data_IF_122157558047
#
_entry.id   IF_122157558047
#
_cell.length_a   1.000
_cell.length_b   1.000
_cell.length_c   1.000
_cell.angle_alpha   90.00
_cell.angle_beta   90.00
_cell.angle_gamma   90.00
#
_symmetry.space_group_name_H-M   'P 1'
#
loop_
_entity.id
_entity.type
_entity.pdbx_description
1 polymer ?
#
# COMPACT_ATOMS: atom_id res chain seq x y z
N UNK A 1 -13.48 30.25 -16.76
CA UNK A 1 -12.93 29.73 -15.44
C UNK A 1 -14.07 29.30 -14.80
N UNK A 2 -13.69 27.78 -13.97
CA UNK A 2 -14.61 26.98 -13.26
C UNK A 2 -14.48 27.46 -12.12
N UNK A 3 -15.95 27.54 -11.79
CA UNK A 3 -15.70 28.00 -9.68
C UNK A 3 -16.13 26.74 -8.85
N UNK A 4 -15.84 26.05 -8.16
CA UNK A 4 -16.15 25.16 -7.39
C UNK A 4 -15.36 25.57 -5.92
N UNK A 5 -16.59 24.99 -4.95
CA UNK A 5 -16.49 24.89 -3.77
C UNK A 5 -15.25 24.58 -3.01
N UNK A 6 -15.37 23.11 -3.50
CA UNK A 6 -14.19 22.30 -3.19
C UNK A 6 -13.59 21.62 -4.87
N UNK A 7 -12.19 21.77 -4.62
CA UNK A 7 -11.61 20.93 -5.96
C UNK A 7 -10.44 19.90 -5.21
N UNK A 8 -10.44 18.69 -5.95
CA UNK A 8 -9.63 17.78 -5.30
C UNK A 8 -8.78 17.21 -6.47
N UNK A 9 -7.77 17.34 -6.38
CA UNK A 9 -6.68 17.03 -7.22
C UNK A 9 -5.78 15.34 -6.77
N UNK A 10 -6.29 14.56 -7.99
CA UNK A 10 -5.61 13.49 -7.94
C UNK A 10 -6.77 12.11 -7.85
N UNK A 11 -7.35 11.25 -9.15
CA UNK A 11 -8.03 10.49 -8.84
C UNK A 11 -7.93 8.96 -8.22
N UNK A 12 -6.63 8.79 -7.28
CA UNK A 12 -6.61 7.81 -6.65
C UNK A 12 -7.08 7.64 -5.40
N UNK A 13 -7.06 6.17 -4.79
CA UNK A 13 -7.97 6.44 -3.45
C UNK A 13 -7.84 6.89 -2.56
N UNK A 14 -7.31 7.82 -2.46
CA UNK A 14 -7.01 8.70 -1.52
C UNK A 14 -8.38 10.32 -1.71
N UNK A 15 -7.64 10.62 -3.03
CA UNK A 15 -8.50 11.33 -3.53
C UNK A 15 -10.49 11.10 -4.10
N UNK A 16 -10.73 9.81 -4.56
CA UNK A 16 -11.74 9.45 -4.76
C UNK A 16 -12.84 9.61 -3.36
N UNK A 17 -11.71 8.66 -2.18
CA UNK A 17 -12.45 8.85 -0.90
C UNK A 17 -12.68 10.42 -0.46
N UNK A 18 -11.87 11.58 -0.20
CA UNK A 18 -12.09 12.62 -0.27
C UNK A 18 -13.27 13.12 -0.95
N UNK A 19 -13.11 12.90 -2.24
CA UNK A 19 -14.16 13.44 -3.28
C UNK A 19 -15.79 12.85 -2.59
N UNK A 20 -15.71 11.59 -2.60
CA UNK A 20 -17.26 11.03 -2.15
C UNK A 20 -17.43 11.73 -0.75
N UNK A 21 -16.53 11.95 0.54
CA UNK A 21 -16.81 12.57 1.78
C UNK A 21 -17.34 13.51 1.64
N UNK A 22 -17.02 14.73 0.54
CA UNK A 22 -17.56 15.70 0.19
C UNK A 22 -18.77 15.93 -0.22
N UNK A 23 -19.19 15.01 -1.20
CA UNK A 23 -20.26 14.74 -2.25
C UNK A 23 -21.34 13.60 -1.44
N UNK A 24 -20.77 12.83 -0.15
CA UNK A 24 -21.81 12.52 0.53
C UNK A 24 -22.59 13.67 1.25
N UNK A 25 -21.69 14.60 1.80
CA UNK A 25 -22.16 16.18 2.59
C UNK A 25 -23.03 17.12 1.74
N UNK A 26 -23.16 16.97 0.67
CA UNK A 26 -23.76 17.59 0.21
C UNK A 26 -23.06 18.75 -0.87
N UNK A 27 -21.50 18.96 -0.50
CA UNK A 27 -20.38 19.96 -1.25
C UNK A 27 -20.78 19.93 -3.00
N UNK A 28 -20.19 21.18 -3.14
CA UNK A 28 -19.92 21.42 -4.41
C UNK A 28 -18.56 20.83 -4.88
N UNK A 29 -18.84 19.80 -5.20
CA UNK A 29 -16.60 19.12 -5.41
C UNK A 29 -16.81 18.63 -7.16
N UNK A 30 -15.63 18.93 -7.34
CA UNK A 30 -14.79 19.19 -8.23
C UNK A 30 -13.77 17.74 -8.09
N UNK A 31 -13.52 16.46 -8.39
CA UNK A 31 -12.24 15.86 -8.83
C UNK A 31 -11.76 16.00 -9.96
N UNK A 32 -10.64 16.20 -9.94
CA UNK A 32 -9.42 16.20 -11.68
C UNK A 32 -8.35 15.81 -11.52
N UNK A 33 -8.69 14.33 -12.47
CA UNK A 33 -7.59 13.88 -12.82
C UNK A 33 -6.78 13.61 -14.51
N UNK A 34 -5.74 13.46 -14.22
CA UNK A 34 -4.83 13.63 -15.45
C UNK A 34 -4.72 12.40 -16.83
N UNK A 35 -4.95 11.23 -15.94
CA UNK A 35 -5.13 9.81 -17.09
C UNK A 35 -6.83 10.43 -17.64
N UNK A 36 -7.38 9.06 -18.46
CA UNK A 36 -8.24 8.88 -18.96
C UNK A 36 -9.28 7.95 -17.81
N UNK A 37 -8.95 7.54 -16.85
CA UNK A 37 -9.84 6.77 -15.57
C UNK A 37 -8.89 7.32 -14.31
N UNK A 38 -9.79 7.16 -13.38
CA UNK A 38 -9.73 6.91 -12.15
C UNK A 38 -8.71 5.73 -11.37
N UNK A 39 -8.34 6.02 -10.38
CA UNK A 39 -7.32 4.48 -9.92
C UNK A 39 -6.09 4.76 -8.86
N UNK A 40 -5.08 5.30 -9.61
CA UNK A 40 -3.85 5.36 -9.00
C UNK A 40 -2.90 4.49 -9.25
N UNK A 41 -2.38 3.55 -8.15
CA UNK A 41 -2.13 2.90 -8.05
C UNK A 41 -2.92 1.43 -7.93
N UNK A 42 -4.22 1.65 -7.84
CA UNK A 42 -5.21 0.42 -7.62
C UNK A 42 -6.39 0.37 -8.93
N UNK A 43 -5.52 0.85 -10.39
CA UNK A 43 -6.23 1.06 -11.66
C UNK A 43 -5.95 -0.62 -11.71
N UNK A 44 -7.39 -0.79 -12.70
CA UNK A 44 -7.02 -2.16 -13.30
C UNK A 44 -6.95 -1.95 -15.13
N UNK A 45 -6.10 -2.20 -15.97
CA UNK A 45 -6.50 -2.07 -16.98
C UNK A 45 -6.34 -3.48 -17.63
N UNK A 46 -7.24 -2.98 -19.56
CA UNK A 46 -7.60 -5.16 -20.28
C UNK A 46 -6.00 -4.70 -21.30
N UNK A 47 -5.70 -5.73 -21.76
CA UNK A 47 -5.06 -5.90 -22.32
C UNK A 47 -5.33 -7.12 -23.72
N UNK A 48 -5.38 -7.72 -24.78
CA UNK A 48 -5.89 -8.42 -25.38
C UNK A 48 -6.74 -9.44 -25.18
N UNK A 49 -8.02 -8.75 -24.22
CA UNK A 49 -9.06 -9.56 -23.66
C UNK A 49 -8.89 -9.79 -22.54
N UNK A 50 -7.91 -9.58 -21.50
CA UNK A 50 -7.56 -9.90 -20.21
C UNK A 50 -7.35 -8.91 -19.53
N UNK A 51 -7.87 -8.98 -18.49
CA UNK A 51 -8.16 -7.37 -17.16
C UNK A 51 -6.82 -8.15 -16.55
N UNK A 52 -6.09 -7.09 -15.97
CA UNK A 52 -4.99 -6.72 -15.08
C UNK A 52 -5.13 -6.04 -14.19
N UNK A 53 -4.30 -6.46 -12.94
CA UNK A 53 -4.29 -5.06 -11.91
C UNK A 53 -3.12 -4.16 -12.16
N UNK A 54 -3.11 -3.35 -12.50
CA UNK A 54 -1.96 -2.27 -12.51
C UNK A 54 -0.95 -1.89 -11.05
N UNK A 55 -1.44 -2.14 -9.87
CA UNK A 55 -0.55 -1.89 -8.68
C UNK A 55 -1.10 -2.90 -7.74
N UNK A 56 -2.29 -2.33 -7.07
CA UNK A 56 -1.99 -3.41 -5.97
C UNK A 56 -3.45 -4.42 -6.30
N UNK A 57 -3.03 -5.73 -5.38
CA UNK A 57 -3.29 -7.17 -6.18
C UNK A 57 -4.43 -7.81 -5.20
N UNK A 58 -4.30 -7.24 -3.77
CA UNK A 58 -5.01 -7.40 -2.86
C UNK A 58 -5.32 -6.15 -2.39
N UNK A 59 -6.51 -5.99 -0.86
CA UNK A 59 -6.75 -4.41 -0.19
C UNK A 59 -6.74 -5.85 1.40
N UNK A 60 -5.84 -4.81 2.20
CA UNK A 60 -5.99 -5.23 3.70
C UNK A 60 -7.41 -4.54 4.03
N UNK A 61 -8.36 -5.35 4.85
CA UNK A 61 -9.56 -4.71 5.32
C UNK A 61 -8.58 -3.99 6.22
N UNK A 62 -8.81 -4.09 7.38
CA UNK A 62 -8.14 -3.22 8.77
C UNK A 62 -8.87 -2.62 9.21
N UNK A 63 -9.73 -2.62 8.87
CA UNK A 63 -11.33 -2.00 9.86
C UNK A 63 -11.74 -1.06 8.88
N UNK A 64 -10.84 -0.48 7.47
CA UNK A 64 -11.26 0.59 6.45
C UNK A 64 -11.96 0.55 6.18
N UNK A 65 -11.76 -1.05 4.96
CA UNK A 65 -12.17 -0.57 3.90
C UNK A 65 -13.80 -1.19 3.64
N UNK A 66 -13.94 -2.60 4.63
CA UNK A 66 -15.58 -2.59 4.87
C UNK A 66 -16.23 -1.44 5.37
N UNK A 67 -15.81 -0.55 6.47
CA UNK A 67 -16.80 0.66 6.99
C UNK A 67 -16.65 2.09 5.99
N UNK A 68 -15.68 1.73 4.92
CA UNK A 68 -15.93 2.41 3.65
C UNK A 68 -17.14 2.12 2.72
N UNK A 69 -17.33 0.84 2.37
CA UNK A 69 -18.12 0.21 1.59
C UNK A 69 -19.45 0.20 2.37
N UNK A 70 -19.69 -0.12 3.45
CA UNK A 70 -20.91 0.37 4.42
C UNK A 70 -21.22 1.61 4.14
N UNK A 71 -20.66 3.05 4.67
CA UNK A 71 -20.71 4.15 5.06
C UNK A 71 -21.42 5.13 3.78
N UNK A 72 -20.58 4.46 2.73
CA UNK A 72 -21.07 4.90 1.48
C UNK A 72 -22.09 4.14 0.32
N UNK A 73 -22.50 3.18 0.95
CA UNK A 73 -23.44 2.03 0.48
C UNK A 73 -22.78 1.69 -0.56
N UNK A 74 -21.83 1.44 -0.79
CA UNK A 74 -21.00 1.45 -1.97
C UNK A 74 -21.78 -0.54 -2.33
N UNK A 75 -22.15 -0.39 -3.57
CA UNK A 75 -22.87 -2.05 -4.03
C UNK A 75 -21.19 -2.64 -4.58
N UNK A 76 -21.04 -3.24 -3.84
CA UNK A 76 -19.25 -4.18 -3.78
C UNK A 76 -19.08 -5.26 -3.11
N UNK A 77 -19.14 -6.51 -3.66
CA UNK A 77 -19.15 -7.86 -3.61
C UNK A 77 -17.63 -7.69 -2.47
N UNK A 78 -16.53 -8.02 -1.25
CA UNK A 78 -15.39 -8.49 -1.60
C UNK A 78 -15.62 -9.82 -1.19
N UNK A 79 -14.48 -10.60 -1.47
CA UNK A 79 -14.14 -11.80 -1.45
C UNK A 79 -13.04 -12.20 -0.18
N UNK A 80 -12.89 -13.32 0.67
CA UNK A 80 -11.27 -13.44 1.48
C UNK A 80 -10.35 -13.84 0.03
N UNK A 81 -9.79 -13.26 0.39
CA UNK A 81 -8.05 -13.77 0.01
C UNK A 81 -6.88 -14.35 0.44
N UNK A 82 -7.06 -15.41 0.65
CA UNK A 82 -6.06 -15.94 1.67
C UNK A 82 -4.64 -16.03 0.68
N UNK A 83 -3.67 -16.27 1.20
CA UNK A 83 -2.03 -16.04 0.44
C UNK A 83 -1.81 -17.43 1.08
N UNK A 84 -1.30 -17.84 -0.05
CA UNK A 84 -0.07 -18.88 -0.02
C UNK A 84 1.30 -18.70 -0.09
N UNK A 85 2.20 -19.22 0.95
CA UNK A 85 3.15 -19.24 0.96
C UNK A 85 3.78 -20.52 0.36
N UNK A 86 4.87 -20.18 -0.48
CA UNK A 86 5.27 -21.60 -1.20
C UNK A 86 7.01 -21.36 -1.24
N UNK A 87 7.48 -22.50 -0.67
CA UNK A 87 8.96 -22.50 -0.56
C UNK A 87 9.69 -23.89 -1.00
N UNK A 88 9.99 -23.88 -2.64
CA UNK A 88 10.54 -25.10 -3.12
C UNK A 88 9.44 -26.04 -3.41
N UNK A 89 8.92 -27.24 -3.16
CA UNK A 89 7.79 -28.13 -3.19
C UNK A 89 7.18 -28.20 -1.51
N UNK A 90 6.95 -27.02 -0.89
CA UNK A 90 6.16 -26.76 0.14
C UNK A 90 5.59 -25.59 -0.11
N UNK A 91 4.15 -25.98 0.46
CA UNK A 91 3.03 -24.87 0.78
C UNK A 91 2.37 -24.92 1.60
N UNK A 92 2.27 -23.29 2.21
CA UNK A 92 1.14 -23.12 3.36
C UNK A 92 0.43 -22.29 3.24
N UNK A 93 -0.91 -22.49 3.46
CA UNK A 93 -1.56 -21.49 3.54
C UNK A 93 -2.06 -20.57 4.62
N UNK A 94 -1.93 -19.10 4.77
CA UNK A 94 -1.58 -18.43 5.04
C UNK A 94 -3.27 -17.46 5.85
N UNK A 95 -3.86 -18.11 6.66
CA UNK A 95 -5.47 -17.63 7.34
C UNK A 95 -5.49 -17.00 8.77
N UNK A 96 -3.96 -15.93 8.83
CA UNK A 96 -4.07 -15.14 9.79
C UNK A 96 -3.07 -15.35 11.09
N UNK A 97 -3.60 -15.17 12.32
CA UNK A 97 -2.62 -16.28 13.39
C UNK A 97 -2.75 -17.27 13.88
N UNK A 98 -3.58 -18.33 13.37
CA UNK A 98 -3.85 -19.40 13.24
C UNK A 98 -3.12 -20.11 12.65
N UNK A 99 -2.19 -20.24 11.13
CA UNK A 99 -1.53 -20.33 10.86
C UNK A 99 -0.09 -20.10 11.37
N UNK A 100 0.37 -19.70 12.38
CA UNK A 100 1.82 -19.49 12.88
C UNK A 100 2.19 -20.79 13.45
N UNK A 101 1.80 -21.49 13.91
CA UNK A 101 2.38 -22.39 14.02
C UNK A 101 2.73 -23.43 13.06
N UNK A 102 2.18 -23.80 11.83
CA UNK A 102 2.35 -24.49 10.64
C UNK A 102 3.59 -23.71 9.96
N UNK A 103 3.55 -22.33 10.33
CA UNK A 103 4.52 -21.74 9.52
C UNK A 103 5.49 -22.11 10.20
N UNK A 104 5.87 -21.85 11.72
CA UNK A 104 6.81 -22.01 12.73
C UNK A 104 7.61 -23.81 12.34
N UNK A 105 6.43 -24.36 11.73
CA UNK A 105 7.05 -25.91 11.23
C UNK A 105 7.31 -25.93 9.98
N UNK A 106 6.86 -25.23 9.26
CA UNK A 106 7.59 -24.98 8.24
C UNK A 106 9.06 -24.66 7.92
N UNK A 107 9.48 -23.41 8.41
CA UNK A 107 10.71 -22.36 8.67
C UNK A 107 11.48 -23.44 9.61
N UNK A 108 10.99 -23.96 10.63
CA UNK A 108 11.86 -25.40 11.07
C UNK A 108 12.44 -26.46 10.33
N UNK A 109 11.44 -27.22 9.39
CA UNK A 109 11.38 -28.04 8.84
C UNK A 109 12.67 -27.99 7.52
N UNK A 110 12.93 -26.31 7.07
CA UNK A 110 13.91 -25.71 5.80
C UNK A 110 15.17 -25.41 6.63
N UNK A 111 15.09 -25.05 7.61
CA UNK A 111 16.37 -24.51 8.67
C UNK A 111 16.26 -24.69 9.99
N UNK A 112 16.16 -26.60 10.31
CA UNK A 112 16.57 -27.38 11.79
C UNK A 112 17.56 -26.68 12.63
N UNK A 113 18.52 -26.30 11.84
CA UNK A 113 19.69 -25.51 12.53
C UNK A 113 19.24 -24.09 13.34
N UNK A 114 18.34 -23.57 12.92
CA UNK A 114 17.71 -22.43 13.53
C UNK A 114 16.16 -22.47 14.25
N UNK A 115 16.29 -23.71 14.75
CA UNK A 115 14.91 -23.89 15.60
C UNK A 115 14.63 -22.73 16.33
N UNK A 116 15.69 -22.33 17.17
CA UNK A 116 15.20 -21.37 18.20
C UNK A 116 15.21 -19.93 17.86
N UNK A 117 15.65 -19.67 16.64
CA UNK A 117 15.59 -18.35 15.86
C UNK A 117 14.26 -18.36 15.03
N UNK A 118 13.79 -19.24 14.97
CA UNK A 118 12.27 -19.25 14.31
C UNK A 118 11.66 -19.31 15.59
N UNK A 119 11.58 -19.96 16.47
CA UNK A 119 10.50 -19.30 17.98
C UNK A 119 10.86 -17.88 18.50
N UNK A 120 11.85 -17.45 18.56
CA UNK A 120 11.91 -16.04 18.94
C UNK A 120 11.04 -15.47 17.63
N UNK A 121 11.33 -15.26 16.75
CA UNK A 121 10.73 -14.51 15.57
C UNK A 121 9.20 -14.60 15.48
N UNK A 122 8.45 -16.27 15.49
CA UNK A 122 7.13 -16.50 16.23
C UNK A 122 6.97 -15.86 17.61
N UNK A 123 7.09 -15.31 18.18
CA UNK A 123 6.92 -14.91 19.68
C UNK A 123 6.80 -13.30 19.62
N UNK A 124 8.04 -12.95 18.64
CA UNK A 124 7.75 -11.33 18.06
C UNK A 124 6.58 -10.98 17.09
N UNK A 125 6.43 -11.90 16.38
CA UNK A 125 5.11 -11.71 15.68
C UNK A 125 4.09 -11.56 16.56
N UNK A 126 3.58 -12.61 17.05
CA UNK A 126 2.45 -12.78 18.25
C UNK A 126 2.55 -11.76 19.42
N UNK A 127 3.92 -11.14 19.64
CA UNK A 127 3.42 -10.00 20.66
C UNK A 127 3.30 -8.68 19.38
N UNK A 128 3.41 -8.37 18.44
CA UNK A 128 2.81 -7.57 17.42
C UNK A 128 1.83 -7.58 17.22
N UNK A 129 0.77 -9.17 16.58
CA UNK A 129 -0.29 -9.12 16.92
C UNK A 129 -1.15 -8.91 18.06
N UNK A 130 -0.77 -9.24 18.94
CA UNK A 130 -1.60 -8.41 20.56
C UNK A 130 -1.44 -6.90 20.49
N UNK A 131 -0.79 -6.22 19.80
CA UNK A 131 -0.40 -4.28 19.76
C UNK A 131 -1.21 -4.42 18.58
N UNK A 132 -1.38 -4.81 17.41
CA UNK A 132 -2.38 -4.77 16.88
C UNK A 132 -3.91 -4.77 16.89
N UNK A 133 -4.25 -5.74 17.71
CA UNK A 133 -5.42 -6.08 18.35
C UNK A 133 -5.86 -4.47 20.01
N UNK A 134 -4.66 -3.79 20.24
CA UNK A 134 -5.02 -2.93 20.98
C UNK A 134 -5.24 -1.61 20.47
N UNK A 135 -4.27 -1.36 18.93
CA UNK A 135 -4.66 -0.20 18.23
C UNK A 135 -5.72 -0.31 17.17
N UNK A 136 -6.21 -1.76 16.54
CA UNK A 136 -7.25 -1.55 15.84
C UNK A 136 -8.97 -2.15 16.69
N UNK A 137 -8.90 -2.40 17.89
CA UNK A 137 -9.93 -3.22 18.44
C UNK A 137 -11.03 -2.10 18.79
N UNK A 138 -10.67 -1.15 18.66
CA UNK A 138 -11.78 0.24 18.87
C UNK A 138 -12.32 0.60 17.63
N UNK A 139 -13.91 0.79 17.27
CA UNK A 139 -14.21 1.10 16.43
C UNK A 139 -13.36 2.19 15.47
N UNK A 140 -13.13 2.59 14.51
CA UNK A 140 -12.76 3.73 13.90
C UNK A 140 -13.47 5.47 13.82
N UNK A 141 -13.42 5.81 14.67
CA UNK A 141 -13.92 7.25 15.48
C UNK A 141 -14.44 8.12 13.80
N UNK A 142 -13.57 7.75 12.97
CA UNK A 142 -14.48 8.64 11.70
C UNK A 142 -15.43 7.51 11.20
N UNK A 143 -15.83 6.11 11.25
CA UNK A 143 -17.21 5.47 10.58
C UNK A 143 -18.14 5.57 12.17
N UNK A 144 -17.74 5.85 13.27
CA UNK A 144 -18.32 5.56 14.80
C UNK A 144 -19.44 6.51 14.94
N UNK A 145 -21.00 5.66 13.98
CA UNK A 145 -22.24 6.79 15.02
C UNK A 145 -22.22 6.68 16.35
N UNK A 146 -22.30 8.23 16.46
CA UNK A 146 -22.89 8.82 17.74
C UNK A 146 -23.10 7.67 18.96
N UNK A 147 -22.28 7.15 19.63
CA UNK A 147 -22.35 6.09 20.66
C UNK A 147 -22.65 7.28 21.59
N UNK A 148 -23.45 6.64 22.97
CA UNK A 148 -23.71 7.51 24.24
C UNK A 148 -22.13 7.30 25.09
N UNK A 149 -21.31 8.56 25.04
CA UNK A 149 -20.04 8.82 25.58
C UNK A 149 -20.17 7.80 27.24
N UNK A 150 -20.81 8.35 27.92
CA UNK A 150 -21.24 7.99 29.64
C UNK A 150 -21.44 6.58 29.65
N UNK A 151 -21.90 5.89 28.80
CA UNK A 151 -22.05 4.14 28.72
C UNK A 151 -20.65 3.34 28.25
N UNK A 152 -19.62 4.17 28.01
CA UNK A 152 -18.16 3.91 27.24
C UNK A 152 -16.93 4.07 28.44
N UNK A 153 -17.60 5.01 28.77
CA UNK A 153 -15.79 5.86 30.19
C UNK A 153 -14.99 4.70 30.65
N UNK A 154 -15.58 4.02 31.32
CA UNK A 154 -14.55 2.66 32.34
C UNK A 154 -13.69 2.13 30.82
N UNK A 155 -14.55 1.05 29.73
CA UNK A 155 -13.86 0.75 29.16
C UNK A 155 -12.59 0.88 27.96
N UNK A 156 -13.06 2.56 27.91
CA UNK A 156 -12.02 3.89 27.08
C UNK A 156 -10.87 4.36 28.01
N UNK A 157 -11.33 4.28 29.03
CA UNK A 157 -10.12 4.72 30.08
C UNK A 157 -9.13 3.33 30.29
N UNK A 158 -9.68 2.13 30.46
CA UNK A 158 -8.87 0.97 30.58
C UNK A 158 -7.94 0.77 29.53
N UNK A 159 -8.62 0.60 27.98
CA UNK A 159 -8.26 0.83 26.76
C UNK A 159 -6.97 1.95 26.43
N UNK A 160 -7.64 3.09 26.84
CA UNK A 160 -6.45 4.33 26.51
C UNK A 160 -5.04 4.06 27.18
N UNK A 161 -5.29 3.75 28.86
CA UNK A 161 -4.11 3.03 29.04
C UNK A 161 -3.14 1.97 28.06
N UNK A 162 -3.57 1.15 27.85
CA UNK A 162 -3.08 -0.38 27.00
C UNK A 162 -2.99 0.63 25.83
N UNK A 163 -3.60 1.51 25.05
CA UNK A 163 -3.22 2.56 23.99
C UNK A 163 -1.49 3.03 24.28
N UNK A 164 -2.06 3.38 25.20
CA UNK A 164 -0.51 4.51 25.27
C UNK A 164 0.38 3.65 25.25
N UNK A 165 0.59 2.85 26.09
CA UNK A 165 1.34 1.93 26.60
C UNK A 165 2.01 1.18 24.95
N UNK A 166 1.18 0.86 24.48
CA UNK A 166 1.33 0.07 22.90
C UNK A 166 1.67 1.27 22.39
N UNK A 167 1.55 1.86 21.84
CA UNK A 167 1.94 3.21 20.99
C UNK A 167 3.70 3.41 22.02
N UNK A 168 3.82 3.64 22.59
CA UNK A 168 5.46 3.65 22.91
C UNK A 168 6.47 2.45 22.99
N UNK A 169 5.26 0.62 23.00
CA UNK A 169 6.57 0.17 22.67
C UNK A 169 6.85 -0.12 20.70
N UNK A 170 5.62 0.48 20.27
CA UNK A 170 5.53 0.38 18.35
C UNK A 170 6.70 1.78 18.51
N UNK A 171 6.58 2.79 19.35
CA UNK A 171 7.98 3.62 18.69
C UNK A 171 9.00 3.19 19.10
N UNK A 172 9.29 2.32 19.56
CA UNK A 172 10.76 1.61 19.38
C UNK A 172 10.93 0.87 18.75
N UNK A 173 10.00 0.66 17.90
CA UNK A 173 10.13 -0.63 17.17
C UNK A 173 10.33 -0.04 15.40
N UNK A 174 10.91 0.81 15.18
CA UNK A 174 11.47 1.89 14.18
C UNK A 174 12.70 1.22 13.39
N UNK A 175 13.37 0.85 13.90
CA UNK A 175 14.92 -0.13 13.16
C UNK A 175 14.18 -0.89 12.22
N UNK A 176 15.33 -0.90 10.77
CA UNK A 176 15.25 -1.53 10.08
C UNK A 176 14.81 -3.09 10.28
N UNK A 177 13.57 -3.80 9.33
CA UNK A 177 13.08 -5.11 9.96
C UNK A 177 14.34 -6.21 9.12
N UNK A 178 15.81 -5.80 9.04
CA UNK A 178 17.08 -6.40 8.20
C UNK A 178 17.95 -6.19 9.29
N UNK A 179 18.15 -5.07 10.36
CA UNK A 179 19.20 -5.33 11.27
C UNK A 179 18.21 -6.20 12.51
N UNK A 180 16.91 -6.09 12.41
CA UNK A 180 16.39 -6.93 13.49
C UNK A 180 16.57 -8.20 13.11
N UNK A 181 16.33 -8.58 12.50
CA UNK A 181 16.84 -10.17 11.35
C UNK A 181 18.16 -10.43 12.03
N UNK A 182 18.99 -9.85 11.56
CA UNK A 182 20.56 -9.49 11.77
C UNK A 182 20.87 -9.60 13.02
N UNK A 183 20.48 -9.23 13.72
CA UNK A 183 20.24 -9.60 15.43
C UNK A 183 19.52 -10.84 16.14
N UNK A 184 18.23 -11.08 15.41
CA UNK A 184 17.84 -12.66 15.81
C UNK A 184 18.49 -14.19 14.84
N UNK A 185 19.35 -13.82 13.57
CA UNK A 185 19.90 -14.91 13.55
C UNK A 185 21.20 -14.74 12.62
N UNK A 186 22.05 -15.79 12.64
CA UNK A 186 23.21 -15.95 11.63
C UNK A 186 23.04 -16.59 10.61
N UNK A 187 21.66 -17.40 9.87
CA UNK A 187 21.40 -18.02 9.08
C UNK A 187 20.90 -16.77 7.96
N UNK A 188 22.05 -16.67 7.15
CA UNK A 188 21.46 -15.69 6.59
C UNK A 188 20.39 -16.11 5.26
N UNK A 189 20.21 -17.52 4.62
CA UNK A 189 19.41 -18.12 4.22
C UNK A 189 18.30 -18.22 4.81
N UNK A 190 17.55 -18.17 6.22
CA UNK A 190 16.13 -17.70 7.09
C UNK A 190 15.95 -16.42 7.00
N UNK A 191 17.49 -15.53 6.92
CA UNK A 191 17.00 -14.08 6.73
C UNK A 191 16.32 -13.74 5.98
N UNK A 192 16.44 -14.01 4.77
CA UNK A 192 16.61 -13.44 3.06
C UNK A 192 15.16 -14.23 2.91
N UNK A 193 14.44 -15.25 3.37
CA UNK A 193 13.09 -15.89 2.97
C UNK A 193 12.49 -15.07 3.80
N UNK A 194 12.59 -14.33 4.90
CA UNK A 194 11.56 -13.79 5.66
C UNK A 194 11.57 -12.25 5.48
N UNK A 195 12.82 -11.62 5.00
CA UNK A 195 12.83 -10.27 4.88
C UNK A 195 12.57 -9.99 3.17
N UNK A 196 12.44 -10.70 2.58
CA UNK A 196 12.35 -10.16 1.37
C UNK A 196 10.83 -10.22 0.82
N UNK A 197 10.03 -10.34 1.80
CA UNK A 197 8.63 -9.50 1.63
C UNK A 197 8.10 -8.40 1.92
N UNK A 198 9.56 -7.80 2.20
CA UNK A 198 9.56 -6.11 2.48
C UNK A 198 10.75 -5.19 1.88
N UNK A 199 9.98 -4.26 1.59
CA UNK A 199 10.93 -3.04 1.20
C UNK A 199 12.19 -2.89 2.46
N UNK A 200 13.70 -2.38 1.96
CA UNK A 200 14.47 -1.84 2.58
C UNK A 200 14.10 -0.92 3.83
N UNK A 201 14.69 -1.03 4.89
CA UNK A 201 14.59 0.05 5.73
C UNK A 201 13.00 0.34 6.44
N UNK A 202 11.77 -1.46 6.08
CA UNK A 202 10.80 -1.36 6.91
C UNK A 202 10.66 -1.02 7.95
N UNK A 203 10.26 -0.38 8.85
CA UNK A 203 10.08 -0.83 10.47
C UNK A 203 9.79 -2.29 10.94
N UNK A 204 10.51 -2.70 12.03
CA UNK A 204 9.81 -3.90 12.58
C UNK A 204 8.59 -3.92 12.74
N UNK A 205 7.90 -2.79 13.10
CA UNK A 205 6.59 -3.08 13.91
C UNK A 205 5.91 -3.47 12.75
N UNK A 206 6.14 -2.68 11.31
CA UNK A 206 5.15 -3.06 10.36
C UNK A 206 5.77 -4.05 10.00
N UNK A 207 6.56 -4.67 9.94
CA UNK A 207 7.13 -6.26 9.15
C UNK A 207 6.28 -7.26 10.08
N UNK A 208 6.50 -6.96 11.05
CA UNK A 208 5.94 -8.34 12.04
C UNK A 208 4.77 -8.20 11.87
N UNK A 209 3.87 -6.79 11.94
CA UNK A 209 2.44 -6.88 11.54
C UNK A 209 1.56 -7.78 10.10
N UNK A 210 2.92 -7.48 9.70
CA UNK A 210 2.22 -7.60 8.18
C UNK A 210 1.40 -9.41 7.97
N UNK A 211 1.78 -10.40 9.41
CA UNK A 211 1.53 -11.65 9.74
C UNK A 211 -0.15 -11.26 9.87
N UNK A 212 -0.61 -10.14 11.08
CA UNK A 212 -1.95 -10.27 11.27
C UNK A 212 -2.32 -9.81 10.18
N UNK A 213 -2.06 -8.85 8.95
CA UNK A 213 -2.83 -8.13 8.07
C UNK A 213 -2.86 -9.21 7.12
N UNK A 214 -2.04 -10.57 7.08
CA UNK A 214 -2.47 -11.80 6.19
C UNK A 214 -4.02 -12.10 5.92
N UNK A 215 -4.66 -12.40 7.56
CA UNK A 215 -5.41 -12.54 7.85
C UNK A 215 -6.82 -11.79 7.44
N UNK A 216 -6.88 -10.90 7.29
CA UNK A 216 -7.22 -9.21 6.56
C UNK A 216 -8.00 -9.23 4.92
N UNK A 217 -6.85 -9.85 4.54
CA UNK A 217 -6.69 -9.99 3.23
C UNK A 217 -7.98 -10.41 2.13
N UNK A 218 -8.90 -9.00 1.40
CA UNK A 218 -9.89 -9.46 0.61
C UNK A 218 -9.49 -8.72 -1.10
N UNK A 219 -10.62 -9.49 -1.58
CA UNK A 219 -10.16 -9.06 -3.19
C UNK A 219 -11.74 -8.96 -3.53
N UNK A 220 -12.04 -7.56 -4.20
CA UNK A 220 -13.29 -7.53 -4.86
C UNK A 220 -13.52 -7.91 -6.01
N UNK A 221 -14.42 -8.17 -6.56
CA UNK A 221 -15.43 -8.98 -7.14
C UNK A 221 -15.46 -7.69 -8.28
N UNK A 222 -14.42 -8.81 -9.28
CA UNK A 222 -14.43 -8.11 -10.56
C UNK A 222 -12.82 -7.12 -10.46
N UNK A 223 -11.98 -7.22 -9.41
CA UNK A 223 -11.14 -6.50 -9.48
C UNK A 223 -10.59 -5.55 -8.63
N UNK A 224 -9.66 -5.14 -8.12
CA UNK A 224 -9.37 -3.86 -7.90
C UNK A 224 -9.95 -2.92 -8.28
N UNK A 225 -9.95 -2.29 -9.82
CA UNK A 225 -10.89 -1.52 -10.48
C UNK A 225 -11.95 -1.08 -10.39
N UNK A 226 -12.65 -2.27 -9.59
CA UNK A 226 -14.07 -2.18 -9.81
C UNK A 226 -14.11 -1.51 -8.09
N UNK A 227 -13.69 -1.77 -7.13
CA UNK A 227 -13.36 -1.27 -6.45
C UNK A 227 -13.56 1.40 -6.31
N UNK A 228 -12.74 1.36 -7.26
CA UNK A 228 -12.63 2.52 -7.99
C UNK A 228 -13.83 2.73 -8.41
N UNK A 229 -14.23 1.85 -9.46
CA UNK A 229 -15.07 1.95 -10.50
C UNK A 229 -16.75 2.85 -9.26
N UNK A 230 -17.10 1.63 -8.51
CA UNK A 230 -18.09 1.58 -7.45
C UNK A 230 -17.45 3.54 -6.54
N UNK A 231 -16.39 3.99 -6.55
CA UNK A 231 -16.14 5.20 -5.67
C UNK A 231 -16.88 6.35 -6.60
N UNK A 232 -15.68 6.40 -8.09
CA UNK A 232 -15.91 6.76 -8.71
C UNK A 232 -17.41 7.17 -9.35
N UNK A 233 -18.53 6.76 -9.00
CA UNK A 233 -20.22 6.14 -9.34
C UNK A 233 -20.42 6.46 -8.45
N UNK A 234 -20.01 6.67 -7.63
CA UNK A 234 -20.75 7.06 -6.30
C UNK A 234 -20.66 8.72 -6.18
N UNK A 235 -19.87 9.12 -6.29
CA UNK A 235 -19.26 10.52 -6.51
C UNK A 235 -20.46 11.26 -7.16
N UNK A 236 -20.34 10.60 -8.34
CA UNK A 236 -21.41 11.29 -9.60
C UNK A 236 -22.46 11.30 -9.16
N UNK A 237 -23.15 9.64 -8.90
CA UNK A 237 -24.67 9.81 -7.99
C UNK A 237 -24.93 10.86 -7.33
N UNK A 238 -23.89 11.20 -6.33
CA UNK A 238 -24.20 12.27 -5.27
C UNK A 238 -24.42 13.45 -5.58
N UNK A 239 -23.76 14.05 -7.30
CA UNK A 239 -23.88 15.26 -8.00
C UNK A 239 -21.96 15.77 -7.80
N UNK A 240 -21.72 14.88 -6.88
CA UNK A 240 -19.96 15.04 -7.43
C UNK A 240 -19.60 15.42 -9.29
N UNK A 241 -18.70 15.91 -9.41
CA UNK A 241 -17.80 15.70 -10.83
C UNK A 241 -16.70 15.31 -10.65
N UNK A 242 -16.54 14.78 -11.69
CA UNK A 242 -15.01 14.39 -12.15
C UNK A 242 -14.90 14.87 -13.65
N UNK A 243 -13.48 14.90 -13.59
CA UNK A 243 -12.91 15.72 -14.79
C UNK A 243 -11.34 14.80 -14.94
N UNK A 244 -11.49 13.73 -16.04
CA UNK A 244 -10.62 13.43 -16.62
C UNK A 244 -9.11 13.52 -17.81
N UNK A 245 -8.33 13.25 -18.06
CA UNK A 245 -7.51 13.96 -19.26
C UNK A 245 -7.00 15.19 -18.54
N UNK A 246 -7.16 16.07 -17.56
CA UNK A 246 -6.99 17.23 -16.94
C UNK A 246 -5.41 17.03 -15.85
N UNK A 247 -4.30 17.59 -16.84
CA UNK A 247 -3.33 17.57 -16.22
C UNK A 247 -3.21 18.95 -15.26
N UNK A 248 -3.39 19.60 -14.24
CA UNK A 248 -2.85 21.06 -13.53
C UNK A 248 -1.16 21.14 -13.53
N UNK A 249 -1.26 21.96 -14.06
CA UNK A 249 0.84 22.54 -14.16
C UNK A 249 0.71 23.85 -12.80
N UNK A 250 -0.20 24.48 -12.45
CA UNK A 250 -0.32 25.76 -12.10
C UNK A 250 -1.13 25.58 -10.78
N UNK A 251 -0.74 25.48 -9.69
CA UNK A 251 -1.25 26.39 -7.90
C UNK A 251 -0.95 27.59 -7.55
N UNK A 252 -1.97 28.49 -8.08
CA UNK A 252 -2.03 29.99 -7.70
C UNK A 252 -2.33 29.99 -6.00
N UNK A 253 -2.10 29.69 -5.10
CA UNK A 253 -2.45 29.62 -3.63
C UNK A 253 -2.76 31.07 -3.30
N UNK A 254 -2.46 32.38 -3.41
CA UNK A 254 -2.71 33.85 -3.21
C UNK A 254 -4.38 33.94 -3.83
N UNK A 255 -4.16 33.31 -5.25
CA UNK A 255 -5.78 33.64 -6.23
C UNK A 255 -6.62 32.72 -5.89
N UNK A 256 -6.24 31.61 -5.06
CA UNK A 256 -7.09 30.18 -4.68
C UNK A 256 -7.08 29.74 -6.49
N UNK A 257 -6.66 29.61 -7.52
CA UNK A 257 -6.28 29.26 -9.06
C UNK A 257 -5.38 28.01 -9.31
N UNK A 258 -6.19 27.34 -10.15
CA UNK A 258 -5.66 26.47 -10.51
C UNK A 258 -5.26 26.50 -12.26
N UNK A 259 -4.60 26.38 -13.07
CA UNK A 259 -4.67 26.23 -14.23
C UNK A 259 -3.77 24.50 -15.24
N UNK A 260 -4.86 24.01 -15.59
CA UNK A 260 -4.26 22.78 -16.22
C UNK A 260 -3.00 23.46 -17.82
N UNK A 261 -3.12 21.95 -18.38
CA UNK A 261 -1.57 21.89 -19.58
C UNK A 261 -2.60 22.80 -20.89
N UNK A 262 -4.31 22.49 -20.50
CA UNK A 262 -4.49 23.21 -21.74
C UNK A 262 -4.76 24.79 -21.68
N UNK A 263 -4.22 25.61 -20.23
CA UNK A 263 -4.55 26.78 -20.00
C UNK A 263 -6.07 27.48 -19.53
N UNK A 264 -6.83 26.80 -19.23
CA UNK A 264 -8.18 26.52 -18.37
C UNK A 264 -8.16 26.59 -17.01
N UNK A 265 -8.38 27.57 -16.26
CA UNK A 265 -8.21 28.08 -14.84
C UNK A 265 -9.79 27.46 -14.28
N UNK A 266 -9.62 27.32 -13.07
CA UNK A 266 -10.60 26.88 -11.66
C UNK A 266 -10.17 27.68 -10.60
N UNK A 267 -11.25 28.21 -10.23
CA UNK A 267 -11.41 28.56 -8.80
C UNK A 267 -11.60 27.87 -7.69
N UNK A 268 -11.15 28.05 -6.48
CA UNK A 268 -11.55 27.03 -5.46
C UNK A 268 -11.79 27.75 -4.53
N UNK A 269 -12.99 27.20 -3.20
CA UNK A 269 -12.98 27.95 -2.18
C UNK A 269 -12.13 26.72 -0.93
N UNK A 270 -12.02 25.35 -1.51
CA UNK A 270 -10.67 24.89 -0.71
C UNK A 270 -10.20 23.68 -1.82
N UNK A 271 -9.20 22.95 -1.76
CA UNK A 271 -7.94 22.47 -2.43
C UNK A 271 -7.65 21.68 -1.53
N UNK A 272 -7.76 19.93 -2.23
CA UNK A 272 -6.97 18.16 -1.88
C UNK A 272 -6.50 18.41 -2.62
N UNK A 273 -4.97 18.22 -2.40
CA UNK A 273 -4.07 17.70 -3.21
C UNK A 273 -3.81 16.00 -2.50
N UNK A 274 -4.30 15.43 -3.87
CA UNK A 274 -4.28 13.39 -3.31
C UNK A 274 -3.55 12.88 -4.83
N UNK A 275 -2.58 13.98 -5.33
CA UNK A 275 -1.26 13.44 -6.23
C UNK A 275 -0.16 13.38 -5.62
N UNK A 276 0.66 13.15 -6.37
CA UNK A 276 2.09 12.67 -6.26
C UNK A 276 2.62 14.67 -5.66
N UNK A 277 3.05 14.33 -4.67
CA UNK A 277 3.59 15.53 -4.10
C UNK A 277 4.60 16.38 -4.36
N UNK A 278 5.52 15.88 -5.01
CA UNK A 278 6.63 16.52 -5.69
C UNK A 278 5.75 17.25 -6.85
N UNK A 279 5.10 16.42 -7.88
CA UNK A 279 3.94 17.63 -8.85
C UNK A 279 3.11 18.84 -8.00
N UNK A 280 2.92 18.72 -6.80
CA UNK A 280 2.17 20.01 -6.28
C UNK A 280 3.40 21.10 -6.35
N UNK A 281 4.41 20.92 -5.74
CA UNK A 281 5.71 21.90 -5.22
C UNK A 281 6.23 21.58 -6.60
N UNK A 282 6.12 21.67 -7.32
CA UNK A 282 6.81 22.22 -8.99
C UNK A 282 5.73 22.68 -9.83
N UNK A 283 4.40 22.63 -9.41
CA UNK A 283 3.05 23.55 -9.86
C UNK A 283 2.75 24.84 -8.83
N UNK A 284 3.38 24.96 -7.81
CA UNK A 284 3.29 25.92 -6.50
C UNK A 284 3.59 26.78 -7.02
N UNK A 285 2.43 28.20 -7.24
CA UNK A 285 3.30 29.75 -7.48
C UNK A 285 3.25 30.18 -6.26
N UNK A 286 4.07 31.06 -5.63
CA UNK A 286 4.47 31.84 -4.38
C UNK A 286 4.48 32.78 -4.35
N UNK A 287 4.60 33.57 -5.91
CA UNK A 287 4.44 35.34 -5.90
C UNK A 287 3.87 35.85 -5.35
N UNK A 288 2.60 35.96 -5.38
CA UNK A 288 1.48 36.51 -4.73
C UNK A 288 1.24 36.24 -3.09
N UNK A 289 2.04 34.92 -2.48
CA UNK A 289 2.24 35.10 -0.82
C UNK A 289 2.95 36.19 -0.33
N UNK A 290 2.79 36.52 1.17
CA UNK A 290 3.69 36.95 2.18
C UNK A 290 5.03 36.18 1.76
N UNK A 291 6.20 37.12 2.11
CA UNK A 291 7.81 36.84 2.43
C UNK A 291 7.64 35.66 3.21
N UNK A 292 7.19 35.73 4.11
CA UNK A 292 7.32 34.05 5.68
C UNK A 292 6.67 33.31 4.54
N UNK A 293 5.46 33.02 3.90
CA UNK A 293 5.08 32.09 3.18
C UNK A 293 5.42 31.70 1.91
N UNK A 294 6.39 32.50 1.71
CA UNK A 294 7.16 31.77 0.27
C UNK A 294 8.35 31.27 0.57
N UNK A 295 8.98 31.71 1.98
CA UNK A 295 10.43 31.30 2.16
C UNK A 295 10.10 29.94 2.84
N UNK A 296 8.97 29.50 3.79
CA UNK A 296 8.64 28.34 4.03
C UNK A 296 8.28 27.41 3.14
N UNK A 297 7.61 27.97 1.46
CA UNK A 297 7.13 26.99 0.64
C UNK A 297 8.32 26.67 -0.06
N UNK A 298 9.54 27.21 -0.35
CA UNK A 298 10.86 27.56 -0.76
C UNK A 298 11.22 25.92 0.44
N UNK A 299 12.32 26.18 1.01
CA UNK A 299 12.07 25.06 2.12
C UNK A 299 11.77 23.91 2.08
N UNK A 300 10.33 23.90 2.13
CA UNK A 300 9.26 22.24 2.02
C UNK A 300 10.07 22.28 0.46
N UNK A 301 9.70 22.73 -0.24
CA UNK A 301 9.50 22.28 -2.06
C UNK A 301 11.49 21.97 -1.96
N UNK A 302 12.21 22.50 -1.54
CA UNK A 302 13.61 21.67 -1.86
C UNK A 302 13.59 20.44 -0.87
N UNK A 303 13.02 20.29 0.46
CA UNK A 303 12.64 19.06 1.14
C UNK A 303 12.74 18.18 0.20
N UNK A 304 11.17 18.14 -0.22
CA UNK A 304 10.47 17.08 -0.87
C UNK A 304 10.94 16.77 -2.03
N UNK A 305 11.81 18.00 -3.10
CA UNK A 305 12.23 17.43 -4.39
C UNK A 305 13.57 16.65 -4.14
N UNK A 306 14.71 16.95 -3.37
CA UNK A 306 15.50 16.28 -3.09
C UNK A 306 15.20 14.89 -2.08
N UNK A 307 14.48 14.41 -1.81
CA UNK A 307 13.96 13.03 -1.92
C UNK A 307 14.07 12.31 -2.84
N UNK A 308 14.25 11.24 -2.97
CA UNK A 308 14.42 10.07 -3.39
C UNK A 308 13.14 9.42 -3.08
N UNK A 309 12.29 8.53 -4.06
CA UNK A 309 11.48 7.44 -3.80
C UNK A 309 11.73 6.22 -2.93
N UNK A 310 11.05 5.15 -2.40
CA UNK A 310 11.30 4.06 -1.95
C UNK A 310 11.26 2.99 -3.42
N UNK A 311 12.04 1.96 -3.28
CA UNK A 311 11.99 1.04 -4.04
C UNK A 311 11.16 0.32 -5.19
N UNK A 312 11.18 0.24 -6.19
CA UNK A 312 10.08 0.10 -7.50
C UNK A 312 9.58 -1.39 -7.22
N UNK A 313 8.57 -1.44 -7.80
CA UNK A 313 7.84 -3.13 -8.13
C UNK A 313 7.69 -3.43 -9.55
N UNK A 314 8.76 -4.41 -9.82
CA UNK A 314 8.93 -5.13 -11.19
C UNK A 314 7.72 -6.02 -11.64
N UNK A 315 6.56 -5.53 -12.35
CA UNK A 315 5.33 -6.91 -12.75
C UNK A 315 5.83 -7.31 -13.99
N UNK A 316 5.28 -8.29 -13.94
CA UNK A 316 5.15 -9.55 -15.36
C UNK A 316 3.75 -9.83 -15.19
N UNK A 317 3.15 -9.33 -16.65
CA UNK A 317 1.92 -9.36 -16.61
C UNK A 317 1.59 -10.46 -17.93
N UNK A 318 0.66 -12.56 -17.37
CA UNK A 318 1.50 -13.13 -18.16
C UNK A 318 -0.34 -13.80 -18.29
N UNK A 319 -0.78 -13.97 -19.64
CA UNK A 319 -1.90 -14.57 -20.03
C UNK A 319 -1.42 -15.97 -20.64
N UNK A 320 -2.94 -17.00 -19.74
CA UNK A 320 -2.06 -18.30 -20.72
C UNK A 320 -3.68 -18.63 -20.79
N UNK A 321 -4.00 -19.61 -21.79
CA UNK A 321 -5.29 -20.26 -22.35
C UNK A 321 -5.18 -21.69 -21.69
N UNK A 322 -5.03 -21.70 -19.82
CA UNK A 322 -4.92 -22.91 -19.57
C UNK A 322 -6.11 -22.74 -18.50
N UNK A 323 -7.11 -24.00 -18.22
CA UNK A 323 -7.97 -23.69 -17.02
C UNK A 323 -7.89 -23.45 -15.96
N UNK A 324 -8.50 -23.11 -15.08
CA UNK A 324 -8.02 -22.96 -13.71
C UNK A 324 -7.65 -23.49 -12.92
N UNK A 325 -8.55 -25.03 -12.69
CA UNK A 325 -7.70 -25.95 -11.85
C UNK A 325 -6.54 -26.32 -11.59
N UNK A 326 -5.41 -26.23 -12.46
CA UNK A 326 -4.34 -26.25 -11.64
C UNK A 326 -3.75 -25.11 -10.83
N UNK A 327 -4.12 -23.81 -11.69
CA UNK A 327 -4.21 -22.47 -10.64
C UNK A 327 -4.47 -23.21 -8.55
N UNK A 328 -5.80 -23.09 -8.87
CA UNK A 328 -6.42 -23.69 -7.92
C UNK A 328 -5.71 -25.27 -6.95
N UNK A 329 -5.34 -25.37 -7.66
CA UNK A 329 -4.78 -26.93 -6.23
C UNK A 329 -3.32 -26.22 -6.57
N UNK A 330 -2.09 -25.66 -7.10
CA UNK A 330 -1.06 -24.59 -6.91
C UNK A 330 -1.52 -24.19 -5.08
N UNK A 331 -2.34 -23.23 -5.00
CA UNK A 331 -2.64 -22.25 -4.14
C UNK A 331 -3.70 -21.15 -4.49
N UNK A 332 -3.85 -20.75 -3.62
CA UNK A 332 -4.91 -19.62 -3.71
C UNK A 332 -4.71 -18.33 -4.78
N UNK A 333 -5.39 -17.45 -4.48
CA UNK A 333 -5.38 -16.18 -5.70
C UNK A 333 -4.04 -15.17 -5.13
N UNK A 334 -3.40 -15.18 -4.24
CA UNK A 334 -2.39 -14.56 -3.92
C UNK A 334 -1.66 -15.74 -3.30
N UNK A 335 -0.57 -15.81 -4.06
CA UNK A 335 0.49 -16.99 -3.96
C UNK A 335 2.22 -15.70 -3.95
N UNK A 336 2.66 -16.31 -2.31
CA UNK A 336 4.38 -15.74 -2.89
C UNK A 336 5.16 -17.26 -2.65
N UNK A 337 6.10 -17.19 -3.51
CA UNK A 337 6.50 -18.54 -4.30
C UNK A 337 7.90 -18.14 -4.19
N UNK A 338 8.78 -19.01 -3.17
CA UNK A 338 10.17 -19.13 -3.52
C UNK A 338 10.99 -20.48 -3.82
N UNK A 339 11.45 -20.43 -5.35
CA UNK A 339 12.36 -21.88 -5.71
C UNK A 339 13.14 -22.05 -5.30
N UNK A 340 13.77 -21.81 -4.59
CA UNK A 340 15.11 -22.54 -3.50
C UNK A 340 15.24 -21.68 -2.25
N UNK A 341 14.93 -22.32 -1.47
CA UNK A 341 15.32 -22.35 0.37
C UNK A 341 16.75 -21.74 0.42
N UNK A 342 17.52 -21.62 -0.18
CA UNK A 342 19.51 -20.92 -0.27
C UNK A 342 19.36 -19.44 0.31
N UNK A 343 18.41 -18.70 -0.77
CA UNK A 343 18.11 -16.97 -0.22
C UNK A 343 18.74 -16.17 -1.29
N UNK A 344 18.74 -15.02 -1.28
CA UNK A 344 19.62 -14.41 -1.81
C UNK A 344 20.80 -13.98 -1.62
N UNK A 345 20.82 -13.90 -0.18
CA UNK A 345 22.48 -13.83 0.22
C UNK A 345 22.64 -12.15 -0.08
N UNK A 346 24.05 -11.29 -0.14
CA UNK A 346 24.06 -9.78 -0.07
C UNK A 346 24.75 -9.97 -1.51
N UNK A 347 24.96 -10.55 -2.62
CA UNK A 347 25.19 -11.03 -3.37
C UNK A 347 24.49 -10.26 -4.68
N UNK A 348 23.00 -10.29 -4.80
CA UNK A 348 22.17 -9.78 -5.15
C UNK A 348 22.08 -8.07 -5.89
N UNK A 349 22.33 -7.49 -4.17
CA UNK A 349 22.26 -6.08 -4.18
C UNK A 349 23.33 -5.46 -4.76
N UNK A 350 24.29 -5.83 -4.79
CA UNK A 350 25.87 -5.42 -5.02
C UNK A 350 25.70 -5.61 -6.55
N UNK A 351 25.35 -6.98 -7.00
CA UNK A 351 25.55 -7.41 -8.07
C UNK A 351 24.58 -6.48 -9.16
N UNK A 352 23.19 -5.99 -8.97
CA UNK A 352 22.21 -5.08 -8.94
C UNK A 352 23.01 -3.64 -8.94
N UNK A 353 23.87 -2.80 -7.86
CA UNK A 353 24.36 -1.72 -8.38
C UNK A 353 25.23 -1.77 -9.23
N UNK A 354 25.87 -2.71 -9.43
CA UNK A 354 27.10 -2.81 -10.25
C UNK A 354 26.32 -2.87 -11.75
N UNK A 355 25.44 -3.65 -11.89
CA UNK A 355 24.47 -3.23 -13.29
C UNK A 355 24.06 -2.01 -13.50
N UNK A 356 23.02 -1.41 -12.64
CA UNK A 356 22.56 -0.28 -12.64
C UNK A 356 23.86 1.28 -12.93
N UNK A 357 24.90 0.78 -12.48
CA UNK A 357 25.91 1.42 -12.60
C UNK A 357 26.76 1.88 -14.00
N UNK A 358 26.31 0.61 -15.09
CA UNK A 358 26.52 0.86 -16.05
C UNK A 358 25.68 -0.06 -17.17
N UNK A 359 24.51 0.95 -16.94
CA UNK A 359 23.27 0.44 -17.43
C UNK A 359 23.26 0.82 -18.70
N UNK A 360 24.11 1.57 -19.67
CA UNK A 360 23.41 1.85 -20.90
C UNK A 360 24.87 0.80 -21.65
N UNK A 361 25.67 -0.19 -21.08
CA UNK A 361 26.69 -0.83 -21.43
C UNK A 361 26.24 -2.29 -21.47
N UNK A 362 25.14 -2.42 -20.55
CA UNK A 362 24.85 -3.89 -20.08
C UNK A 362 24.43 -4.46 -21.07
N UNK A 363 24.30 -5.62 -21.81
CA UNK A 363 23.95 -6.41 -22.72
C UNK A 363 22.94 -7.20 -22.62
N UNK A 364 21.71 -7.58 -23.15
CA UNK A 364 20.71 -8.70 -22.86
C UNK A 364 20.79 -10.06 -22.74
N UNK A 365 22.30 -10.36 -22.73
CA UNK A 365 22.58 -11.71 -22.23
C UNK A 365 23.31 -11.69 -20.99
N UNK A 366 23.90 -10.41 -20.12
CA UNK A 366 24.30 -10.23 -18.79
C UNK A 366 23.21 -9.66 -18.03
N UNK A 367 22.01 -9.60 -18.20
CA UNK A 367 20.68 -9.01 -17.65
C UNK A 367 20.05 -10.45 -17.90
N UNK A 368 19.82 -11.01 -18.67
CA UNK A 368 19.30 -12.26 -18.53
C UNK A 368 19.90 -13.36 -17.65
N UNK A 369 21.07 -13.40 -17.42
CA UNK A 369 21.98 -14.26 -16.89
C UNK A 369 21.84 -13.63 -15.50
N UNK A 370 21.72 -12.47 -15.24
CA UNK A 370 21.33 -12.30 -13.82
C UNK A 370 19.96 -12.35 -13.08
N UNK A 371 18.83 -12.44 -13.74
CA UNK A 371 17.71 -12.73 -13.85
C UNK A 371 17.38 -13.72 -13.25
N UNK A 372 17.74 -14.94 -14.42
CA UNK A 372 17.87 -16.11 -14.42
C UNK A 372 18.47 -16.57 -13.20
N UNK A 373 19.55 -16.17 -12.30
CA UNK A 373 20.41 -16.40 -11.04
C UNK A 373 19.08 -15.90 -10.07
N UNK A 374 18.98 -14.38 -10.28
CA UNK A 374 17.62 -13.79 -9.50
C UNK A 374 16.71 -14.45 -8.98
N UNK A 375 16.08 -15.14 -9.81
CA UNK A 375 14.60 -15.48 -10.19
C UNK A 375 14.55 -16.93 -9.59
N UNK A 376 16.06 -17.61 -8.96
CA UNK A 376 16.08 -18.39 -8.30
C UNK A 376 16.01 -18.82 -6.92
N UNK A 377 16.14 -17.69 -6.63
CA UNK A 377 16.47 -17.28 -4.72
C UNK A 377 15.31 -15.98 -3.97
N UNK A 378 14.45 -15.52 -5.18
CA UNK A 378 13.87 -14.85 -5.15
C UNK A 378 12.54 -15.05 -4.86
N UNK A 379 11.72 -14.47 -4.03
CA UNK A 379 10.13 -14.85 -3.95
C UNK A 379 9.10 -13.66 -5.16
N UNK A 380 8.28 -14.51 -5.83
CA UNK A 380 7.37 -13.61 -6.65
C UNK A 380 6.12 -13.49 -5.97
#
# INVERSE_FOLDING_TARGET
MIEKGFIVVGGGLAGLTAALSLAHKGKDVLLIEKNERCGGLMNSFWRDGFRFEGGARALVNAGLVGPLIKEFGLALEVLPNPITLGIEDKALVIEGEKSLPDYAKLLKGLYPESEAEVDALIGAIRSVIDDMKVLYGVDNPLFAKKKNVLTLAPSVVAWTFKFFRTMYRIAKMDTPFEEALDALSSNQALKDIIGQHFFRKTPVFFALSYFALYGDYVYPKGGVGAFIESLAGEITRRGGQIRYETELVRVDASNKTLTDASGESYRYGSLIWAADLKALYRAADASGLPEKAQAELATRKEAVLSHTGAESVFSVFAAAELPPEPFKKAGSGHVFYTPERAGLGKIHTDELKALMSRWDSVTKDELYAWLRRFCRYNTF
#
